data_IF_314085285396
#
_entry.id   IF_314085285396
#
_cell.length_a   1.000
_cell.length_b   1.000
_cell.length_c   1.000
_cell.angle_alpha   90.00
_cell.angle_beta   90.00
_cell.angle_gamma   90.00
#
_symmetry.space_group_name_H-M   'P 1'
#
loop_
_entity.id
_entity.type
_entity.pdbx_description
1 polymer ?
#
# COMPACT_ATOMS: atom_id res chain seq x y z
N UNK A 1 -9.82 0.98 -21.79
CA UNK A 1 -9.45 1.66 -20.33
C UNK A 1 -7.64 1.63 -19.73
N UNK A 2 -7.04 0.80 -20.30
CA UNK A 2 -5.88 0.97 -20.16
C UNK A 2 -4.79 1.90 -21.20
N UNK A 3 -5.68 2.15 -22.07
CA UNK A 3 -5.27 2.85 -23.74
C UNK A 3 -5.61 4.09 -23.10
N UNK A 4 -6.57 4.51 -22.24
CA UNK A 4 -6.71 5.78 -21.85
C UNK A 4 -6.02 6.51 -20.22
N UNK A 5 -5.41 5.66 -19.81
CA UNK A 5 -4.45 6.05 -18.73
C UNK A 5 -2.91 5.87 -19.38
N UNK A 6 -2.91 5.52 -20.27
CA UNK A 6 -1.14 5.67 -20.48
C UNK A 6 -1.40 6.76 -21.28
N UNK A 7 -2.56 7.09 -22.50
CA UNK A 7 -2.77 8.35 -22.91
C UNK A 7 -2.84 9.62 -22.18
N UNK A 8 -3.11 9.56 -20.93
CA UNK A 8 -3.19 10.36 -19.89
C UNK A 8 -1.70 10.50 -19.28
N UNK A 9 -1.04 9.81 -19.12
CA UNK A 9 0.28 9.86 -18.76
C UNK A 9 1.03 10.58 -19.69
N UNK A 10 1.15 9.71 -21.27
CA UNK A 10 2.11 10.74 -22.14
C UNK A 10 1.44 11.85 -22.02
N UNK A 11 0.29 12.25 -21.95
CA UNK A 11 -0.35 13.62 -21.85
C UNK A 11 0.17 14.40 -21.14
N UNK A 12 0.62 13.93 -19.76
CA UNK A 12 0.89 14.53 -18.38
C UNK A 12 2.62 14.84 -18.43
N UNK A 13 3.37 13.74 -19.03
CA UNK A 13 4.82 13.99 -18.92
C UNK A 13 5.12 14.66 -20.25
N UNK A 14 4.14 15.40 -21.56
CA UNK A 14 4.30 15.78 -22.27
C UNK A 14 4.18 17.56 -22.15
N UNK A 15 4.05 17.48 -21.01
CA UNK A 15 3.18 18.93 -20.70
C UNK A 15 4.63 19.68 -20.11
N UNK A 16 5.18 21.01 -20.40
CA UNK A 16 6.16 21.47 -20.01
C UNK A 16 5.95 22.15 -18.73
N UNK A 17 4.44 22.10 -17.76
CA UNK A 17 4.96 22.39 -16.34
C UNK A 17 4.25 21.33 -15.50
N UNK A 18 4.37 19.93 -15.66
CA UNK A 18 4.55 18.72 -14.68
C UNK A 18 5.16 18.68 -14.02
N UNK A 19 4.81 18.31 -12.51
CA UNK A 19 5.71 19.04 -11.28
C UNK A 19 4.66 17.46 -10.49
N UNK A 20 5.94 17.35 -9.73
CA UNK A 20 5.42 16.53 -8.71
C UNK A 20 5.08 16.98 -6.83
N UNK A 21 5.87 18.07 -6.98
CA UNK A 21 6.69 19.11 -6.23
C UNK A 21 4.70 19.34 -5.37
N UNK A 22 4.43 19.07 -4.22
CA UNK A 22 3.23 19.61 -3.64
C UNK A 22 3.49 20.90 -3.28
N UNK A 23 4.56 21.23 -3.23
CA UNK A 23 4.68 23.10 -2.86
C UNK A 23 4.63 23.68 -4.02
N UNK A 24 4.61 23.48 -5.20
CA UNK A 24 4.41 24.21 -6.44
C UNK A 24 2.94 24.95 -6.22
N UNK A 25 2.73 26.18 -6.67
CA UNK A 25 1.77 26.72 -7.23
C UNK A 25 0.98 25.67 -7.97
N UNK A 26 1.46 24.76 -8.87
CA UNK A 26 0.61 24.43 -9.90
C UNK A 26 0.57 22.74 -9.44
N UNK A 27 1.62 22.26 -8.99
CA UNK A 27 1.53 21.36 -8.38
C UNK A 27 1.07 20.33 -7.63
N UNK A 28 0.09 20.38 -6.94
CA UNK A 28 -0.99 19.45 -5.91
C UNK A 28 -1.84 19.18 -7.09
N UNK A 29 -2.19 19.87 -8.26
CA UNK A 29 -3.05 18.87 -9.81
C UNK A 29 -2.73 17.90 -10.24
N UNK A 30 -1.18 17.70 -10.32
CA UNK A 30 -0.28 16.95 -10.63
C UNK A 30 0.03 15.93 -9.87
N UNK A 31 0.16 16.22 -8.65
CA UNK A 31 0.56 14.90 -7.18
C UNK A 31 -1.08 14.36 -6.89
N UNK A 32 -2.30 15.05 -7.03
CA UNK A 32 -3.66 14.33 -7.02
C UNK A 32 -3.94 13.46 -7.80
N UNK A 33 -3.59 13.94 -9.41
CA UNK A 33 -4.27 13.16 -10.49
C UNK A 33 -2.90 11.87 -10.70
N UNK A 34 -1.68 12.18 -10.04
CA UNK A 34 -0.94 10.25 -10.03
C UNK A 34 -1.70 9.85 -8.82
N UNK A 35 -2.05 10.02 -7.50
CA UNK A 35 -3.05 9.20 -6.48
C UNK A 35 -4.24 8.76 -6.98
N UNK A 36 -4.74 9.40 -8.15
CA UNK A 36 -5.68 8.67 -8.93
C UNK A 36 -5.93 8.13 -9.74
N UNK A 37 -4.53 8.31 -10.84
CA UNK A 37 -4.00 7.64 -11.65
C UNK A 37 -3.52 6.08 -10.72
N UNK A 38 -3.40 6.27 -10.07
CA UNK A 38 -2.73 4.63 -9.25
C UNK A 38 -3.88 3.96 -8.85
N UNK A 39 -4.73 5.05 -7.98
CA UNK A 39 -5.91 4.63 -7.26
C UNK A 39 -6.87 3.56 -9.15
N UNK A 40 -6.52 4.33 -9.76
CA UNK A 40 -7.47 3.25 -10.77
C UNK A 40 -6.59 2.11 -11.83
N UNK A 41 -5.13 2.42 -11.69
CA UNK A 41 -4.13 1.55 -11.85
C UNK A 41 -4.69 0.45 -10.87
N UNK A 42 -4.95 0.30 -9.21
CA UNK A 42 -5.11 -0.52 -8.64
C UNK A 42 -6.12 -1.51 -9.00
N UNK A 43 -7.39 -0.94 -8.89
CA UNK A 43 -8.85 -0.98 -8.95
C UNK A 43 -8.77 -2.09 -10.52
N UNK A 44 -8.54 -1.72 -11.13
CA UNK A 44 -8.39 -1.84 -12.39
C UNK A 44 -7.79 -3.79 -12.55
N UNK A 45 -6.46 -3.78 -12.00
CA UNK A 45 -5.85 -4.83 -12.09
C UNK A 45 -5.86 -5.79 -10.77
N UNK A 46 -7.05 -5.38 -9.43
CA UNK A 46 -7.35 -5.86 -8.25
C UNK A 46 -8.70 -5.45 -7.76
N UNK A 47 -9.30 -6.82 -8.05
CA UNK A 47 -10.93 -6.69 -7.68
C UNK A 47 -10.95 -6.34 -5.94
N UNK A 48 -10.98 -5.40 -5.54
CA UNK A 48 -10.88 -4.68 -4.31
C UNK A 48 -12.27 -4.46 -3.50
N UNK A 49 -13.25 -4.58 -4.98
CA UNK A 49 -14.63 -4.49 -4.15
C UNK A 49 -15.35 -3.61 -3.34
N UNK A 50 -16.54 -3.22 -2.75
CA UNK A 50 -16.47 -2.46 -2.05
C UNK A 50 -16.97 -2.68 -0.25
N UNK A 51 -16.20 -3.55 0.36
CA UNK A 51 -16.13 -4.64 1.20
C UNK A 51 -15.58 -4.01 2.25
N UNK A 52 -14.48 -2.62 2.43
CA UNK A 52 -13.99 -2.11 3.15
C UNK A 52 -14.76 -1.55 4.58
N UNK A 53 -16.08 -1.28 4.39
CA UNK A 53 -16.58 -0.30 5.06
C UNK A 53 -16.79 0.83 5.82
N UNK A 54 -15.92 1.56 4.92
CA UNK A 54 -15.56 2.91 5.54
C UNK A 54 -16.47 3.94 5.87
N UNK A 55 -17.59 3.97 5.46
CA UNK A 55 -19.19 4.14 5.62
C UNK A 55 -18.86 3.76 7.44
N UNK A 56 -18.65 3.22 7.92
CA UNK A 56 -18.77 2.81 9.55
C UNK A 56 -18.25 3.43 10.11
N UNK A 57 -17.05 4.42 9.78
CA UNK A 57 -15.96 5.19 10.65
C UNK A 57 -15.70 4.43 11.73
N UNK A 58 -15.91 3.07 11.81
CA UNK A 58 -15.28 2.14 12.73
C UNK A 58 -14.14 1.30 12.62
N UNK A 59 -13.19 2.03 13.48
CA UNK A 59 -11.89 1.40 13.33
C UNK A 59 -11.53 -0.48 13.11
N UNK A 60 -12.27 -0.91 14.25
CA UNK A 60 -12.69 -2.33 14.30
C UNK A 60 -13.51 -2.75 13.38
N UNK A 61 -14.36 -2.36 12.87
CA UNK A 61 -15.41 -3.00 11.45
C UNK A 61 -14.65 -3.00 10.07
N UNK A 62 -13.69 -1.47 10.17
CA UNK A 62 -12.62 -1.37 8.66
C UNK A 62 -11.65 -2.70 8.94
N UNK A 63 -10.77 -2.68 10.17
CA UNK A 63 -10.09 -3.36 9.91
C UNK A 63 -10.48 -5.18 9.48
N UNK A 64 -11.28 -5.71 10.50
CA UNK A 64 -11.84 -6.57 9.96
C UNK A 64 -12.20 -7.02 8.77
N UNK A 65 -12.89 -6.18 7.84
CA UNK A 65 -12.68 -6.01 6.44
C UNK A 65 -11.47 -6.66 5.84
N UNK A 66 -10.15 -6.14 6.48
CA UNK A 66 -8.97 -6.04 5.89
C UNK A 66 -8.85 -7.83 6.04
N UNK A 67 -8.87 -8.49 7.42
CA UNK A 67 -8.55 -9.89 7.78
C UNK A 67 -9.07 -10.97 7.52
N UNK A 68 -10.83 -10.49 7.27
CA UNK A 68 -12.18 -11.58 7.29
C UNK A 68 -11.19 -12.62 6.03
N UNK A 69 -11.25 -12.41 5.11
CA UNK A 69 -10.54 -13.15 4.57
C UNK A 69 -11.73 -13.63 3.06
N UNK A 70 -12.86 -12.61 3.05
CA UNK A 70 -13.21 -12.68 2.17
C UNK A 70 -13.37 -11.94 1.03
N UNK A 71 -12.16 -11.26 0.47
CA UNK A 71 -11.90 -10.24 -0.64
C UNK A 71 -10.80 -11.31 -1.12
N UNK A 72 -10.98 -11.97 -2.13
CA UNK A 72 -10.71 -12.51 -3.05
C UNK A 72 -9.47 -11.43 -4.07
N UNK A 73 -8.24 -11.26 -3.96
CA UNK A 73 -7.97 -10.14 -4.90
C UNK A 73 -6.32 -11.19 -5.63
N UNK A 74 -6.21 -11.88 -4.87
CA UNK A 74 -5.35 -13.25 -5.48
C UNK A 74 -5.35 -13.88 -6.42
N UNK A 75 -5.48 -12.96 -7.87
CA UNK A 75 -5.30 -14.22 -9.07
C UNK A 75 -4.20 -13.57 -9.18
N UNK A 76 -3.20 -14.37 -8.64
CA UNK A 76 -1.72 -14.15 -9.10
C UNK A 76 -1.60 -13.92 -10.43
N UNK A 77 -1.00 -12.80 -11.12
CA UNK A 77 -1.08 -12.54 -12.71
C UNK A 77 -0.08 -11.10 -12.61
N UNK A 78 0.65 -11.36 -14.30
CA UNK A 78 1.49 -10.01 -14.35
C UNK A 78 0.72 -8.81 -14.56
N UNK A 79 -0.94 -8.43 -14.56
CA UNK A 79 -1.65 -7.70 -14.02
C UNK A 79 -1.47 -7.11 -12.61
N UNK A 80 -1.69 -7.71 -11.52
CA UNK A 80 -1.59 -7.47 -10.16
C UNK A 80 -0.10 -7.33 -10.39
N UNK A 81 1.25 -7.99 -10.34
CA UNK A 81 2.47 -7.56 -10.39
C UNK A 81 2.68 -5.73 -10.55
N UNK A 82 2.08 -5.55 -11.82
CA UNK A 82 2.82 -3.90 -12.14
C UNK A 82 1.64 -3.19 -11.04
N UNK A 83 0.36 -3.43 -10.51
CA UNK A 83 0.00 -2.76 -9.04
C UNK A 83 0.64 -2.98 -8.44
N UNK A 84 1.17 -3.84 -7.49
CA UNK A 84 2.12 -4.27 -6.78
C UNK A 84 3.30 -3.40 -6.86
N UNK A 85 3.90 -3.44 -8.07
CA UNK A 85 4.61 -2.12 -8.17
C UNK A 85 4.58 -1.13 -7.49
N UNK A 86 3.54 -0.59 -8.22
CA UNK A 86 2.93 0.94 -7.96
C UNK A 86 2.55 1.49 -6.22
N UNK A 87 2.28 0.19 -5.95
CA UNK A 87 1.97 0.20 -4.22
C UNK A 87 3.47 -0.23 -3.44
N UNK A 88 4.21 -0.38 -4.20
CA UNK A 88 5.78 -0.31 -3.40
C UNK A 88 6.64 1.03 -4.04
N UNK A 89 6.08 1.59 -4.81
CA UNK A 89 7.00 2.82 -5.59
C UNK A 89 6.14 4.20 -4.30
N UNK A 90 4.41 3.94 -3.97
CA UNK A 90 3.84 4.76 -3.10
C UNK A 90 4.08 4.57 -1.72
N UNK A 91 4.88 3.35 -1.12
CA UNK A 91 5.24 3.01 -0.10
C UNK A 91 7.14 3.50 -0.03
N UNK A 92 7.15 3.19 -0.88
CA UNK A 92 8.91 4.07 -0.36
C UNK A 92 9.47 5.39 -0.54
N UNK A 93 8.38 6.02 -0.92
CA UNK A 93 8.63 7.67 -0.66
C UNK A 93 8.53 8.11 0.84
N UNK A 94 7.16 7.50 1.32
CA UNK A 94 7.70 7.89 2.98
C UNK A 94 8.42 7.34 4.33
N UNK A 95 8.60 6.09 3.30
CA UNK A 95 10.14 5.44 3.86
C UNK A 95 11.60 5.90 3.86
N UNK A 96 11.58 6.25 2.46
CA UNK A 96 12.82 7.34 2.29
C UNK A 96 12.60 8.85 3.00
N UNK A 97 11.41 9.50 2.89
CA UNK A 97 11.30 10.46 3.66
C UNK A 97 11.21 10.48 4.72
N UNK A 98 11.41 9.33 5.96
CA UNK A 98 11.48 9.13 7.18
C UNK A 98 9.74 9.32 7.22
N UNK A 99 8.76 7.49 7.75
CA UNK A 99 7.83 7.53 8.40
C UNK A 99 6.98 8.77 9.50
N UNK A 100 8.15 8.68 10.47
CA UNK A 100 7.62 10.35 11.53
C UNK A 100 7.37 11.22 11.15
N UNK A 101 8.48 11.78 10.07
CA UNK A 101 8.56 12.73 10.12
C UNK A 101 6.97 13.25 8.62
N UNK A 102 6.87 12.34 7.34
CA UNK A 102 5.70 12.62 7.54
C UNK A 102 4.13 12.66 7.88
N UNK A 103 4.31 12.02 8.85
CA UNK A 103 3.24 11.66 9.75
C UNK A 103 3.16 13.11 10.34
N UNK A 104 3.84 13.39 10.80
CA UNK A 104 3.57 15.24 11.56
C UNK A 104 4.12 16.30 10.34
N UNK A 105 4.10 15.74 9.16
CA UNK A 105 4.30 17.15 8.31
C UNK A 105 3.45 17.14 6.92
N UNK A 106 3.23 16.15 6.35
CA UNK A 106 2.80 16.12 5.39
C UNK A 106 1.22 16.02 5.38
N UNK A 107 0.76 16.32 6.39
CA UNK A 107 -0.39 16.13 6.90
C UNK A 107 -1.25 17.59 6.13
N UNK A 108 -0.83 18.64 5.28
CA UNK A 108 -1.07 19.57 4.93
C UNK A 108 -1.08 19.75 3.80
N UNK A 109 -0.25 18.84 2.93
CA UNK A 109 0.27 18.58 1.58
C UNK A 109 -0.83 17.01 1.17
N UNK A 110 -1.16 16.31 2.00
CA UNK A 110 -1.80 15.24 1.99
C UNK A 110 -3.36 15.60 1.39
N UNK A 111 -4.05 15.52 0.18
CA UNK A 111 -5.30 15.36 -0.08
C UNK A 111 -6.32 14.26 0.15
N UNK A 112 -7.31 14.25 0.44
CA UNK A 112 -8.08 13.19 0.32
C UNK A 112 -8.02 12.02 -0.22
N UNK A 113 -7.84 12.43 -1.61
CA UNK A 113 -7.32 11.36 -2.81
C UNK A 113 -6.19 11.06 -2.40
N UNK A 114 -4.77 11.23 -2.23
CA UNK A 114 -3.68 10.51 -1.93
C UNK A 114 -4.05 9.14 -0.58
N UNK A 115 -4.87 9.78 0.71
CA UNK A 115 -5.10 8.92 1.53
C UNK A 115 -5.85 8.04 1.00
N UNK A 116 -6.74 8.16 -0.02
CA UNK A 116 -7.82 6.63 -0.56
C UNK A 116 -6.63 6.14 -1.11
N UNK A 117 -5.61 6.74 -2.45
CA UNK A 117 -5.04 5.95 -2.96
C UNK A 117 -4.23 4.67 -1.93
N UNK A 118 -3.18 5.81 -1.07
CA UNK A 118 -2.19 4.85 0.02
C UNK A 118 -2.89 3.87 0.92
N UNK A 119 -4.85 4.25 0.87
CA UNK A 119 -5.33 3.24 1.38
C UNK A 119 -5.37 1.84 0.54
N UNK A 120 -5.57 2.01 -0.66
CA UNK A 120 -5.59 0.88 -1.53
C UNK A 120 -4.50 0.38 -1.22
N UNK A 121 -3.44 0.96 -1.86
CA UNK A 121 -1.69 0.30 -1.19
C UNK A 121 -1.90 -0.67 -0.48
N UNK A 122 -1.92 0.24 0.91
CA UNK A 122 -2.08 -0.43 1.67
C UNK A 122 -2.12 -1.86 2.01
N UNK A 123 -4.15 -1.92 1.76
CA UNK A 123 -5.06 -3.33 0.82
C UNK A 123 -4.22 -4.72 0.75
N UNK A 124 -4.02 -3.61 -0.94
CA UNK A 124 -3.43 -4.46 -2.29
C UNK A 124 -2.32 -5.46 -1.73
N UNK A 125 -1.08 -4.45 -0.82
CA UNK A 125 0.09 -4.81 -0.58
C UNK A 125 -0.20 -6.16 0.63
N UNK A 126 -0.23 -5.64 1.32
CA UNK A 126 -0.89 -6.45 2.68
C UNK A 126 -1.43 -8.03 2.13
N UNK A 127 -2.73 -7.83 1.73
CA UNK A 127 -3.39 -8.87 1.24
C UNK A 127 -2.34 -9.75 -0.30
N UNK A 128 -2.04 -9.18 -0.79
CA UNK A 128 -0.95 -9.98 -1.88
C UNK A 128 0.58 -10.60 -1.13
N UNK A 129 0.83 -10.00 -0.02
CA UNK A 129 1.90 -10.46 0.76
C UNK A 129 1.21 -12.33 1.37
N UNK A 130 -0.06 -11.79 2.21
CA UNK A 130 -0.89 -13.42 2.68
C UNK A 130 -0.92 -14.11 1.74
N UNK A 131 -1.36 -13.86 0.76
CA UNK A 131 -1.38 -14.69 -0.77
C UNK A 131 -0.12 -15.49 -0.87
N UNK A 132 1.15 -14.73 -1.38
CA UNK A 132 2.23 -15.78 -0.97
C UNK A 132 2.83 -16.29 -0.41
N UNK A 133 2.31 -15.71 0.92
CA UNK A 133 3.22 -16.64 2.46
C UNK A 133 1.81 -18.16 2.77
N UNK A 134 0.62 -17.96 1.61
CA UNK A 134 0.03 -19.51 1.18
C UNK A 134 0.52 -20.01 0.50
N UNK A 135 1.45 -19.27 -0.26
CA UNK A 135 1.62 -20.41 -1.60
C UNK A 135 2.65 -20.48 -1.58
N UNK A 136 3.79 -19.99 -0.90
CA UNK A 136 5.06 -20.34 -0.50
C UNK A 136 4.64 -21.66 1.03
N UNK A 137 4.04 -21.22 1.50
CA UNK A 137 3.76 -22.60 2.83
C UNK A 137 3.41 -24.02 2.18
N UNK A 138 2.63 -23.72 0.86
CA UNK A 138 1.66 -25.16 0.10
C UNK A 138 3.26 -25.79 -0.86
N UNK A 139 3.74 -25.00 -1.11
CA UNK A 139 4.79 -25.18 -2.60
C UNK A 139 5.69 -24.93 -2.06
N UNK A 140 6.14 -24.37 -1.22
CA UNK A 140 7.84 -24.05 -0.94
C UNK A 140 8.51 -22.24 -1.87
N UNK A 141 9.00 -21.58 -1.98
CA UNK A 141 9.81 -20.95 -2.64
C UNK A 141 9.75 -20.58 -4.43
N UNK A 142 9.90 -21.88 -4.44
CA UNK A 142 9.87 -22.20 -6.12
C UNK A 142 8.69 -22.17 -6.99
N UNK A 143 7.59 -21.66 -6.56
CA UNK A 143 6.46 -21.62 -6.68
C UNK A 143 6.14 -20.40 -6.65
N UNK A 144 6.90 -19.27 -6.51
CA UNK A 144 6.63 -18.18 -6.65
C UNK A 144 7.32 -17.50 -8.38
N UNK A 145 6.64 -16.82 -9.16
CA UNK A 145 6.93 -16.51 -10.68
C UNK A 145 8.37 -15.85 -10.24
N UNK A 146 9.33 -15.25 -10.96
CA UNK A 146 10.42 -14.23 -10.60
C UNK A 146 10.08 -13.03 -10.83
N UNK A 147 9.00 -12.12 -11.30
CA UNK A 147 8.69 -11.29 -10.69
C UNK A 147 7.81 -10.99 -9.51
N UNK A 148 7.26 -11.96 -9.17
CA UNK A 148 6.63 -11.92 -7.36
C UNK A 148 8.48 -11.93 -7.24
N UNK A 149 9.22 -12.75 -7.13
CA UNK A 149 10.19 -12.76 -6.49
C UNK A 149 11.40 -11.29 -6.03
N UNK A 150 11.27 -10.80 -7.14
CA UNK A 150 11.79 -8.94 -7.47
C UNK A 150 10.61 -8.25 -6.61
N UNK A 151 9.43 -8.41 -6.67
CA UNK A 151 8.66 -7.48 -6.23
C UNK A 151 8.53 -7.93 -4.24
N UNK A 152 8.50 -8.59 -4.15
CA UNK A 152 8.55 -9.42 -2.95
C UNK A 152 10.18 -8.50 -2.28
N UNK A 153 11.20 -8.91 -2.70
CA UNK A 153 12.32 -8.27 -2.38
C UNK A 153 12.40 -6.95 -1.99
N UNK A 154 11.99 -6.22 -3.14
CA UNK A 154 11.86 -4.65 -3.32
C UNK A 154 11.10 -4.03 -1.78
N UNK A 155 9.74 -5.22 -1.34
CA UNK A 155 8.99 -4.59 -0.10
C UNK A 155 10.27 -4.97 1.35
N UNK A 156 10.44 -6.03 0.86
CA UNK A 156 11.95 -6.47 2.33
C UNK A 156 12.88 -5.44 2.19
N UNK A 157 13.53 -5.23 1.03
CA UNK A 157 14.34 -3.87 1.19
C UNK A 157 13.84 -2.83 1.79
N UNK A 158 12.62 -1.67 1.22
CA UNK A 158 12.35 -0.84 2.10
C UNK A 158 11.68 -1.56 3.43
N UNK A 159 11.27 -2.65 4.21
CA UNK A 159 10.98 -2.58 5.43
C UNK A 159 12.35 -2.40 6.35
N UNK A 160 13.81 -3.32 5.32
CA UNK A 160 14.59 -3.13 6.10
C UNK A 160 15.50 -1.65 6.60
N UNK A 161 14.41 -0.73 5.28
CA UNK A 161 15.18 0.36 5.37
C UNK A 161 14.42 1.72 6.75
N UNK A 162 13.61 0.38 7.63
CA UNK A 162 12.99 1.18 8.62
C UNK A 162 13.28 0.69 10.12
N UNK A 163 12.61 1.58 11.10
CA UNK A 163 12.93 0.71 12.27
C UNK A 163 12.52 -0.68 12.81
N UNK A 164 11.48 -0.90 11.48
CA UNK A 164 10.62 -2.98 11.48
C UNK A 164 11.77 -3.50 11.10
N UNK A 165 13.04 -3.11 10.46
CA UNK A 165 13.96 -4.19 10.13
C UNK A 165 14.19 -5.58 10.76
N UNK A 166 14.38 -5.77 12.54
CA UNK A 166 14.31 -6.40 13.18
C UNK A 166 13.36 -7.60 13.47
N UNK A 167 11.86 -6.91 12.68
CA UNK A 167 11.08 -7.54 13.45
C UNK A 167 11.07 -8.86 11.97
N UNK A 168 11.88 -8.70 11.47
CA UNK A 168 11.73 -9.97 10.14
C UNK A 168 12.94 -10.95 10.85
N UNK A 169 14.01 -11.02 11.20
CA UNK A 169 14.79 -11.64 11.03
C UNK A 169 14.65 -12.59 12.15
N UNK A 170 13.39 -12.72 12.79
CA UNK A 170 13.51 -13.84 13.66
C UNK A 170 12.32 -14.78 13.07
N UNK A 171 11.76 -14.97 11.95
CA UNK A 171 11.22 -16.03 11.42
C UNK A 171 12.11 -16.63 10.75
N UNK A 172 11.54 -17.77 11.34
CA UNK A 172 12.43 -19.43 10.76
C UNK A 172 11.94 -19.99 9.55
N UNK A 173 10.95 -19.80 8.98
CA UNK A 173 10.76 -20.27 7.64
C UNK A 173 10.59 -18.79 6.93
N UNK A 174 10.30 -19.46 5.67
CA UNK A 174 9.95 -18.79 4.42
C UNK A 174 8.60 -17.92 4.53
N UNK A 175 7.60 -18.83 4.51
CA UNK A 175 5.87 -18.40 4.64
C UNK A 175 6.11 -17.19 5.68
N UNK A 176 6.49 -17.59 7.13
CA UNK A 176 6.31 -17.02 8.29
C UNK A 176 7.31 -15.38 7.83
N UNK A 177 8.29 -15.49 7.35
CA UNK A 177 8.57 -14.23 7.17
C UNK A 177 7.95 -13.27 6.33
N UNK A 178 7.34 -13.70 5.30
CA UNK A 178 6.52 -13.16 4.48
C UNK A 178 4.96 -12.59 4.90
N UNK A 179 4.71 -13.91 6.22
CA UNK A 179 3.72 -12.97 7.24
C UNK A 179 3.81 -12.08 7.51
N UNK A 180 5.35 -11.74 8.64
CA UNK A 180 5.52 -10.88 9.64
C UNK A 180 6.19 -9.65 8.20
N UNK A 181 6.30 -9.82 7.34
CA UNK A 181 6.42 -8.87 6.28
C UNK A 181 5.36 -7.97 5.95
N UNK A 182 4.23 -8.13 5.62
CA UNK A 182 2.76 -8.33 5.48
C UNK A 182 2.34 -7.18 6.92
N UNK A 183 2.45 -8.10 8.37
CA UNK A 183 2.16 -6.95 9.21
C UNK A 183 3.00 -6.09 9.37
N UNK A 184 4.55 -5.77 9.06
CA UNK A 184 5.05 -4.83 9.05
C UNK A 184 4.85 -3.43 7.94
N UNK A 185 4.19 -3.69 6.61
CA UNK A 185 3.77 -3.48 5.56
C UNK A 185 2.99 -2.42 6.54
N UNK A 186 1.63 -3.26 6.89
CA UNK A 186 0.84 -2.65 7.63
C UNK A 186 0.89 -1.57 8.40
N UNK A 187 2.00 -1.76 9.29
CA UNK A 187 2.57 -0.98 10.32
C UNK A 187 2.70 0.21 9.64
N UNK A 188 3.55 -0.23 8.64
CA UNK A 188 4.19 1.28 8.42
C UNK A 188 3.66 2.20 7.84
N UNK A 189 2.08 1.85 7.05
CA UNK A 189 1.00 2.56 6.83
C UNK A 189 -0.16 3.38 8.23
N UNK A 190 0.33 2.43 8.90
CA UNK A 190 -0.43 2.92 9.86
C UNK A 190 -0.04 4.21 10.19
N UNK A 191 1.02 3.95 11.19
CA UNK A 191 1.95 4.61 11.72
C UNK A 191 2.16 6.54 10.30
N UNK A 192 2.17 5.83 9.18
CA UNK A 192 2.27 7.35 8.01
C UNK A 192 0.86 8.31 8.24
N UNK A 193 -0.55 7.01 8.74
CA UNK A 193 -1.61 7.97 9.01
C UNK A 193 -1.88 8.57 10.41
N UNK A 194 -0.86 8.90 11.70
CA UNK A 194 -1.03 8.40 13.09
C UNK A 194 -0.90 10.36 13.29
N UNK A 195 -0.74 10.63 12.40
CA UNK A 195 -0.21 12.48 12.91
C UNK A 195 -1.37 13.54 12.57
N UNK A 196 -1.55 14.82 12.68
CA UNK A 196 -2.64 15.58 12.88
C UNK A 196 -3.26 15.75 11.18
N UNK A 197 -4.22 15.04 11.01
CA UNK A 197 -5.33 14.42 10.06
C UNK A 197 -6.09 15.49 9.63
N UNK A 198 -6.43 16.37 8.77
CA UNK A 198 -7.26 17.20 8.51
C UNK A 198 -8.52 16.46 8.16
N UNK A 199 -8.52 15.50 7.63
CA UNK A 199 -10.10 15.12 7.84
C UNK A 199 -9.77 13.56 8.53
N UNK A 200 -10.97 13.39 9.29
CA UNK A 200 -11.36 12.39 10.67
C UNK A 200 -10.97 11.25 9.81
N UNK A 201 -11.63 10.61 8.57
CA UNK A 201 -11.70 9.31 7.99
C UNK A 201 -10.41 9.18 7.60
N UNK A 202 -9.08 10.27 7.43
CA UNK A 202 -7.92 9.78 7.42
C UNK A 202 -7.34 8.93 8.84
N UNK A 203 -7.50 9.67 10.21
CA UNK A 203 -7.40 9.12 11.32
C UNK A 203 -8.06 7.69 11.24
N UNK A 204 -9.14 7.48 11.58
CA UNK A 204 -9.95 5.94 11.00
C UNK A 204 -9.60 5.18 10.57
N UNK A 205 -8.28 5.27 9.07
CA UNK A 205 -7.94 4.85 8.23
C UNK A 205 -6.38 4.03 9.01
N UNK A 206 -5.93 5.11 9.52
CA UNK A 206 -4.62 4.99 10.76
C UNK A 206 -5.07 3.92 11.61
N UNK A 207 -5.71 3.91 12.38
CA UNK A 207 -6.64 3.55 13.60
C UNK A 207 -6.74 2.16 13.04
N UNK A 208 -7.36 1.91 11.74
CA UNK A 208 -7.71 0.88 11.61
C UNK A 208 -6.44 -0.14 11.01
N UNK A 209 -5.87 0.47 10.39
CA UNK A 209 -4.42 -0.25 9.72
C UNK A 209 -3.76 -0.56 11.05
N UNK A 210 -3.62 0.14 12.24
CA UNK A 210 -3.03 -0.21 13.18
C UNK A 210 -3.38 -1.71 13.73
N UNK A 211 -4.78 -1.50 14.01
CA UNK A 211 -5.60 -3.09 14.47
C UNK A 211 -5.00 -4.00 13.53
N UNK A 212 -5.20 -4.04 11.76
CA UNK A 212 -4.57 -5.23 10.96
C UNK A 212 -3.43 -4.89 11.07
N UNK A 213 -2.17 -4.70 11.55
CA UNK A 213 -0.82 -4.64 11.93
C UNK A 213 -0.66 -5.89 12.97
N UNK A 214 -1.64 -4.88 14.13
CA UNK A 214 -1.55 -5.97 15.32
C UNK A 214 -2.45 -7.33 15.27
N UNK A 215 -3.13 -7.44 14.06
CA UNK A 215 -3.87 -8.92 13.92
C UNK A 215 -3.09 -9.58 13.38
N UNK A 216 -2.60 -9.36 12.23
CA UNK A 216 -1.16 -9.92 11.17
C UNK A 216 0.18 -10.21 12.17
N UNK A 217 0.26 -9.56 13.41
CA UNK A 217 1.66 -9.99 13.98
C UNK A 217 1.59 -10.83 15.01
N UNK A 218 0.07 -11.37 15.53
CA UNK A 218 -0.17 -12.41 16.25
C UNK A 218 -0.71 -13.97 15.17
N UNK A 219 -0.57 -13.77 13.90
CA UNK A 219 -0.76 -14.84 13.16
C UNK A 219 1.08 -15.63 13.06
#
# INVERSE_FOLDING_TARGET
MEAALRAWQESWEATHESTLDPSSPKGPLGFNSTALLRLVYIRLNAHTGPFRQLFTRDPVIIARGFTDGKISVCNRSPHLDRAILQCIHALSIPVRVGIAFVARTLTLNWSFQHALSNLECAFLLTRWLRGLSFAVEKSGLDDLRPDEQKLLNMVVTLVHETELADSLDGAQDHASRIRKLAASVARLWAETFKGFQVFEIVYVVGQSLSIVADTLGRE
#
